data_IF_385826676685
#
_entry.id   IF_385826676685
#
_cell.length_a   1.000
_cell.length_b   1.000
_cell.length_c   1.000
_cell.angle_alpha   90.00
_cell.angle_beta   90.00
_cell.angle_gamma   90.00
#
_symmetry.space_group_name_H-M   'P 1'
#
loop_
_entity.id
_entity.type
_entity.pdbx_description
1 polymer ?
#
# COMPACT_ATOMS: atom_id res chain seq x y z
N UNK A 1 33.63 -10.97 8.14
CA UNK A 1 32.82 -11.52 8.72
C UNK A 1 31.52 -10.89 8.87
N UNK A 2 30.56 -11.60 8.49
CA UNK A 2 29.21 -11.31 8.04
C UNK A 2 28.42 -10.10 9.20
N UNK A 3 28.28 -9.06 8.62
CA UNK A 3 27.25 -8.00 9.13
C UNK A 3 25.91 -8.72 8.48
N UNK A 4 24.94 -8.60 9.60
CA UNK A 4 23.36 -8.40 9.70
C UNK A 4 23.29 -9.29 9.87
N UNK A 5 22.78 -9.64 10.52
CA UNK A 5 21.44 -10.71 11.41
C UNK A 5 21.15 -10.03 12.86
N UNK A 6 19.80 -8.70 12.30
CA UNK A 6 19.16 -7.99 13.20
C UNK A 6 18.09 -7.35 12.46
N UNK A 7 16.58 -7.60 12.77
CA UNK A 7 16.09 -8.64 12.97
C UNK A 7 14.83 -9.29 12.12
N UNK A 8 15.03 -10.41 11.71
CA UNK A 8 13.78 -10.66 10.50
C UNK A 8 12.62 -11.15 11.61
N UNK A 9 12.55 -11.05 12.22
CA UNK A 9 11.36 -11.62 13.68
C UNK A 9 10.70 -10.59 14.10
N UNK A 10 10.76 -9.19 13.84
CA UNK A 10 9.86 -7.67 14.04
C UNK A 10 8.64 -7.73 12.99
N UNK A 11 9.33 -8.14 11.66
CA UNK A 11 8.85 -7.60 10.25
C UNK A 11 7.69 -8.64 10.32
N UNK A 12 7.79 -10.40 10.32
CA UNK A 12 7.55 -11.44 9.85
C UNK A 12 5.96 -11.17 11.38
N UNK A 13 6.22 -10.65 12.32
CA UNK A 13 4.77 -10.37 13.52
C UNK A 13 3.93 -9.07 12.44
N UNK A 14 4.88 -7.98 12.15
CA UNK A 14 3.80 -6.86 11.78
C UNK A 14 2.96 -7.52 10.51
N UNK A 15 3.33 -8.51 9.81
CA UNK A 15 2.89 -8.93 8.67
C UNK A 15 2.11 -9.89 9.30
N UNK A 16 2.02 -10.99 10.07
CA UNK A 16 1.20 -11.82 10.94
C UNK A 16 0.09 -10.88 11.57
N UNK A 17 0.61 -9.90 11.81
CA UNK A 17 -0.46 -8.70 12.46
C UNK A 17 -1.99 -8.26 11.75
N UNK A 18 -1.10 -8.31 10.69
CA UNK A 18 -2.37 -7.94 9.00
C UNK A 18 -2.95 -8.67 8.88
N UNK A 19 -3.07 -10.33 9.71
CA UNK A 19 -3.27 -10.98 9.56
C UNK A 19 -4.41 -12.20 10.25
N UNK A 20 -4.19 -10.94 11.01
CA UNK A 20 -5.05 -11.23 12.61
C UNK A 20 -6.62 -11.70 12.28
N UNK A 21 -7.46 -12.24 13.20
CA UNK A 21 -8.59 -12.48 13.04
C UNK A 21 -9.52 -11.23 13.55
N UNK A 22 -8.79 -10.72 14.71
CA UNK A 22 -8.95 -8.87 15.03
C UNK A 22 -8.98 -8.25 14.08
N UNK A 23 -10.33 -7.48 13.91
CA UNK A 23 -10.48 -6.61 13.07
C UNK A 23 -9.36 -4.88 13.64
N UNK A 24 -9.36 -4.95 14.58
CA UNK A 24 -9.33 -3.76 15.30
C UNK A 24 -7.20 -3.37 15.47
N UNK A 25 -6.82 -4.77 15.23
CA UNK A 25 -5.50 -5.19 15.14
C UNK A 25 -5.12 -4.98 13.92
N UNK A 26 -5.96 -5.29 12.82
CA UNK A 26 -5.56 -5.27 11.20
C UNK A 26 -5.69 -3.84 11.10
N UNK A 27 -6.50 -2.88 11.94
CA UNK A 27 -7.05 -1.60 11.51
C UNK A 27 -5.84 -0.78 11.75
N UNK A 28 -4.77 -1.73 13.30
CA UNK A 28 -3.96 -0.71 13.63
C UNK A 28 -2.87 -1.01 13.20
N UNK A 29 -2.47 -1.81 12.62
CA UNK A 29 -1.71 -2.93 11.79
C UNK A 29 -1.50 -1.86 10.07
N UNK A 30 -2.57 -1.65 9.68
CA UNK A 30 -3.01 -0.74 8.34
C UNK A 30 -2.40 0.95 8.83
N UNK A 31 -2.74 1.44 10.46
CA UNK A 31 -2.25 2.86 10.42
C UNK A 31 -1.19 3.01 10.53
N UNK A 32 -0.48 2.08 10.65
CA UNK A 32 1.09 1.79 10.95
C UNK A 32 1.68 1.20 9.71
N UNK A 33 1.46 1.19 8.88
CA UNK A 33 1.77 0.78 7.08
C UNK A 33 3.08 1.54 6.99
N UNK A 34 3.21 3.20 6.88
CA UNK A 34 3.97 3.61 6.74
C UNK A 34 5.39 3.26 7.54
N UNK A 35 5.10 2.90 9.13
CA UNK A 35 6.45 2.51 9.64
C UNK A 35 6.90 1.18 9.27
N UNK A 36 5.94 0.48 9.11
CA UNK A 36 6.26 -0.68 8.68
C UNK A 36 7.20 -1.00 7.18
N UNK A 37 6.92 -0.33 6.38
CA UNK A 37 7.00 0.09 4.88
C UNK A 37 8.81 0.73 5.34
N UNK A 38 9.21 1.93 6.24
CA UNK A 38 10.18 1.97 6.61
C UNK A 38 11.09 1.54 7.07
N UNK A 39 10.76 0.46 8.01
CA UNK A 39 11.77 -0.56 8.79
C UNK A 39 12.10 -1.94 7.81
N UNK A 40 10.83 -2.32 6.71
CA UNK A 40 11.39 -3.24 5.56
C UNK A 40 12.26 -2.40 4.71
N UNK A 41 12.37 -0.97 4.14
CA UNK A 41 12.85 -0.80 3.18
C UNK A 41 12.11 -0.66 2.11
N UNK A 42 12.65 -0.30 1.12
CA UNK A 42 12.20 0.34 -0.23
C UNK A 42 11.56 -1.03 -0.59
N UNK A 43 12.86 -1.61 -1.03
CA UNK A 43 12.62 -3.14 -2.15
C UNK A 43 12.02 -4.49 -1.66
N UNK A 44 11.80 -4.22 -0.40
CA UNK A 44 10.55 -5.20 0.15
C UNK A 44 9.60 -4.45 0.22
N UNK A 45 9.26 -3.41 0.55
CA UNK A 45 8.23 -2.58 0.49
C UNK A 45 7.40 -3.09 -0.90
N UNK A 46 7.97 -3.04 -2.09
CA UNK A 46 7.74 -3.42 -3.23
C UNK A 46 7.54 -4.80 -3.80
N UNK A 47 8.33 -5.58 -3.03
CA UNK A 47 7.90 -7.47 -3.38
C UNK A 47 7.37 -8.08 -2.51
N UNK A 48 7.04 -7.56 -1.06
CA UNK A 48 6.34 -8.46 -0.23
C UNK A 48 5.46 -7.61 0.15
N UNK A 49 5.39 -6.65 0.67
CA UNK A 49 4.41 -5.92 1.65
C UNK A 49 3.28 -5.02 0.31
N UNK A 50 3.52 -4.53 -0.52
CA UNK A 50 2.33 -4.50 -2.12
C UNK A 50 1.77 -5.48 -2.53
N UNK A 51 2.43 -6.46 -2.54
CA UNK A 51 1.63 -7.74 -2.88
C UNK A 51 0.89 -8.42 -2.00
N UNK A 52 1.03 -8.44 -1.21
CA UNK A 52 0.45 -8.90 0.34
C UNK A 52 -1.03 -8.32 0.42
N UNK A 53 -0.92 -6.70 0.54
CA UNK A 53 -1.70 -6.06 0.44
C UNK A 53 -2.84 -5.83 -0.56
N UNK A 54 -2.36 -6.26 -1.72
CA UNK A 54 -2.99 -6.28 -2.73
C UNK A 54 -3.94 -7.56 -2.97
N UNK A 55 -3.38 -8.54 -2.30
CA UNK A 55 -4.40 -9.31 -2.01
C UNK A 55 -5.10 -9.88 -0.83
N UNK A 56 -5.17 -8.87 -0.60
CA UNK A 56 -6.41 -8.78 1.06
C UNK A 56 -7.20 -7.45 0.65
N UNK A 57 -7.68 -7.82 -0.52
CA UNK A 57 -8.63 -6.24 -0.93
C UNK A 57 -10.26 -6.99 -0.35
N UNK A 58 -10.60 -8.04 -0.36
CA UNK A 58 -11.75 -8.68 0.90
C UNK A 58 -11.74 -8.60 2.23
N UNK A 59 -11.22 -7.60 3.03
CA UNK A 59 -11.37 -7.49 4.02
C UNK A 59 -12.09 -6.51 4.78
N UNK A 60 -12.40 -6.43 5.99
CA UNK A 60 -13.53 -5.04 6.46
C UNK A 60 -13.63 -3.78 5.90
N UNK A 61 -14.12 -3.41 5.40
CA UNK A 61 -14.50 -1.94 4.95
C UNK A 61 -13.61 -0.32 5.41
N UNK A 62 -13.78 -0.87 7.07
CA UNK A 62 -13.04 0.46 7.88
C UNK A 62 -11.18 -0.09 7.62
N UNK A 63 -10.93 -1.68 7.41
CA UNK A 63 -9.50 -1.69 6.95
C UNK A 63 -8.96 -1.22 5.34
N UNK A 64 -10.03 -1.83 4.85
CA UNK A 64 -9.73 -1.42 3.04
C UNK A 64 -9.82 0.58 3.45
N UNK A 65 -11.10 1.02 3.80
CA UNK A 65 -10.77 2.75 3.67
C UNK A 65 -9.40 2.66 4.26
N UNK A 66 -9.00 2.74 5.80
CA UNK A 66 -7.88 3.20 5.69
C UNK A 66 -6.53 2.49 5.09
N UNK A 67 -6.40 1.26 4.19
CA UNK A 67 -5.25 1.17 3.23
C UNK A 67 -5.28 1.90 1.82
N UNK A 68 -6.47 2.25 1.56
CA UNK A 68 -6.41 3.81 0.57
C UNK A 68 -5.96 4.47 0.82
N UNK A 69 -6.21 5.41 2.31
CA UNK A 69 -5.80 6.22 2.75
C UNK A 69 -3.95 6.29 2.91
N UNK A 70 -3.22 5.07 3.80
CA UNK A 70 -2.46 5.14 3.54
C UNK A 70 -1.11 4.78 2.29
N UNK A 71 -1.91 4.33 1.22
CA UNK A 71 -1.32 4.06 0.04
C UNK A 71 -0.96 5.36 -0.27
N UNK A 72 -2.41 6.19 -0.24
CA UNK A 72 -1.92 7.87 -1.10
C UNK A 72 -0.85 8.56 -0.34
N UNK A 73 -0.21 8.04 0.60
CA UNK A 73 1.58 9.18 1.29
C UNK A 73 2.22 7.94 0.49
N UNK A 74 2.18 6.40 0.25
CA UNK A 74 2.98 5.41 0.04
C UNK A 74 4.43 5.69 -0.43
N UNK A 75 4.38 7.15 -1.24
CA UNK A 75 5.23 7.33 -2.77
C UNK A 75 6.57 7.09 -2.49
N UNK A 76 7.13 7.69 -0.73
CA UNK A 76 8.66 7.46 -0.08
C UNK A 76 9.04 6.53 0.45
N UNK A 77 8.21 5.38 0.21
CA UNK A 77 8.18 4.34 0.96
C UNK A 77 8.61 3.08 0.13
N UNK A 78 8.10 3.27 -1.09
CA UNK A 78 7.98 2.90 -2.29
C UNK A 78 9.59 3.18 -2.88
N UNK A 79 10.45 3.72 -2.87
CA UNK A 79 11.56 4.38 -3.43
C UNK A 79 11.05 5.70 -4.14
N UNK A 80 10.34 6.54 -4.14
CA UNK A 80 10.34 7.60 -4.58
C UNK A 80 9.45 7.74 -6.12
N UNK A 81 9.39 8.80 -6.73
CA UNK A 81 8.16 8.98 -7.81
C UNK A 81 8.32 7.82 -8.67
N UNK A 82 9.60 7.90 -8.97
CA UNK A 82 10.12 6.47 -10.16
C UNK A 82 9.36 5.01 -9.59
N UNK A 83 8.97 4.63 -9.02
CA UNK A 83 8.53 3.53 -8.22
C UNK A 83 6.64 3.55 -7.79
N UNK A 84 6.48 4.67 -7.97
CA UNK A 84 4.49 5.71 -7.98
C UNK A 84 3.48 5.11 -8.80
N UNK A 85 4.39 4.10 -9.60
CA UNK A 85 3.44 3.22 -10.27
C UNK A 85 2.80 1.79 -9.95
N UNK A 86 3.45 1.43 -9.32
CA UNK A 86 3.38 0.25 -8.77
C UNK A 86 2.26 0.24 -7.54
N UNK A 87 1.91 1.70 -6.85
CA UNK A 87 1.17 1.62 -6.19
C UNK A 87 -0.46 1.71 -6.63
N UNK A 88 -0.73 1.86 -7.94
CA UNK A 88 -1.62 2.09 -8.96
C UNK A 88 -2.40 0.60 -9.00
N UNK A 89 -1.39 -0.44 -9.23
CA UNK A 89 -2.76 -1.69 -9.02
C UNK A 89 -3.62 -1.98 -7.83
N UNK A 90 -3.07 -1.75 -6.72
CA UNK A 90 -3.77 -2.02 -5.52
C UNK A 90 -4.90 -1.01 -4.81
N UNK A 91 -4.34 0.45 -5.51
CA UNK A 91 -5.71 1.17 -5.49
C UNK A 91 -6.70 1.18 -6.26
N UNK A 92 -6.27 0.77 -7.76
CA UNK A 92 -7.35 0.43 -8.78
C UNK A 92 -7.99 -1.12 -8.23
N UNK A 93 -7.87 -1.76 -7.62
CA UNK A 93 -8.93 -2.53 -7.05
C UNK A 93 -9.71 -2.11 -5.98
N UNK A 94 -9.37 -1.30 -4.82
CA UNK A 94 -9.80 -0.87 -3.98
C UNK A 94 -10.81 0.47 -4.64
N UNK A 95 -10.69 0.53 -5.58
CA UNK A 95 -11.71 1.54 -6.63
C UNK A 95 -13.00 0.66 -6.88
N UNK A 96 -12.63 -0.77 -6.68
CA UNK A 96 -14.02 -1.85 -7.55
C UNK A 96 -14.16 -2.22 -6.58
N UNK A 97 -14.13 -2.36 -5.40
CA UNK A 97 -15.38 -2.84 -4.09
C UNK A 97 -16.49 -1.62 -4.20
N UNK A 98 -17.11 -2.47 -3.02
CA UNK A 98 -18.08 -2.47 -2.93
C UNK A 98 -18.72 -1.08 -2.15
N UNK A 99 -18.27 -0.85 -1.13
CA UNK A 99 -18.39 0.04 -0.12
C UNK A 99 -17.91 1.76 -1.34
N UNK A 100 -18.95 2.71 -1.25
CA UNK A 100 -18.87 3.82 -1.69
C UNK A 100 -17.75 4.50 -1.30
N UNK A 101 -17.56 4.47 0.44
CA UNK A 101 -16.70 5.15 1.06
C UNK A 101 -14.95 5.01 0.60
N UNK A 102 -14.77 3.63 0.45
CA UNK A 102 -13.39 2.95 0.34
C UNK A 102 -13.13 3.60 -1.04
N UNK A 103 -14.41 3.70 -2.45
CA UNK A 103 -13.89 3.89 -3.11
C UNK A 103 -13.49 5.36 -3.54
N UNK A 104 -14.21 5.95 -3.50
CA UNK A 104 -13.79 7.83 -3.18
C UNK A 104 -12.54 7.77 -2.62
N UNK A 105 -12.26 7.33 -1.21
CA UNK A 105 -10.47 7.04 -0.91
C UNK A 105 -9.65 7.05 -2.07
N UNK A 106 -9.79 6.01 -2.28
CA UNK A 106 -8.90 5.66 -3.05
C UNK A 106 -8.84 6.45 -4.50
N UNK A 107 -9.84 6.86 -5.12
CA UNK A 107 -10.05 7.33 -6.05
C UNK A 107 -8.59 8.86 -5.80
N UNK A 108 -9.56 9.49 -3.95
CA UNK A 108 -8.52 10.50 -3.69
C UNK A 108 -7.11 10.08 -3.31
N UNK A 109 -6.56 9.08 -3.21
CA UNK A 109 -5.16 8.07 -3.14
C UNK A 109 -4.55 8.62 -4.54
N UNK A 110 -5.80 7.95 -5.49
CA UNK A 110 -4.57 7.98 -6.87
C UNK A 110 -4.46 9.21 -7.25
N UNK A 111 -5.33 10.21 -7.14
CA UNK A 111 -5.17 11.46 -7.77
C UNK A 111 -4.35 12.30 -6.98
N UNK A 112 -3.80 12.40 -5.84
CA UNK A 112 -2.93 12.34 -4.95
C UNK A 112 -1.38 11.77 -5.28
N UNK A 113 -1.14 10.54 -5.67
CA UNK A 113 -0.09 10.08 -6.44
C UNK A 113 0.37 10.47 -7.55
N UNK A 114 -1.04 10.56 -9.00
CA UNK A 114 -1.05 10.93 -9.96
C UNK A 114 -0.22 12.34 -10.18
N UNK A 115 -0.41 13.50 -8.86
CA UNK A 115 -0.22 14.59 -9.30
C UNK A 115 1.39 14.84 -8.80
N UNK A 116 1.59 13.77 -8.80
CA UNK A 116 3.16 13.85 -7.93
C UNK A 116 4.25 12.69 -8.80
N UNK A 117 3.43 11.60 -9.92
CA UNK A 117 4.23 11.31 -10.99
C UNK A 117 4.20 12.07 -12.35
N UNK A 118 5.74 11.40 -12.67
CA UNK A 118 6.34 12.13 -13.95
C UNK A 118 5.76 11.85 -14.97
N UNK A 119 5.41 12.87 -16.10
CA UNK A 119 4.23 13.06 -17.22
C UNK A 119 4.78 11.81 -18.11
N UNK A 120 5.55 11.18 -17.96
CA UNK A 120 5.57 9.90 -18.40
C UNK A 120 5.19 8.80 -18.03
N UNK A 121 5.36 8.54 -16.75
CA UNK A 121 4.81 7.68 -15.96
C UNK A 121 3.05 7.68 -15.58
N UNK A 122 2.52 9.22 -16.06
CA UNK A 122 1.45 9.03 -16.32
C UNK A 122 0.60 8.73 -17.44
N UNK A 123 1.30 8.75 -18.67
CA UNK A 123 0.72 8.33 -19.67
C UNK A 123 1.08 6.35 -20.10
N UNK A 124 2.55 5.94 -19.29
CA UNK A 124 2.52 4.78 -19.41
C UNK A 124 1.42 3.72 -18.43
N UNK A 125 1.23 4.64 -17.27
CA UNK A 125 0.71 3.71 -16.03
C UNK A 125 -0.63 4.04 -16.27
N UNK A 126 -0.61 5.64 -15.76
CA UNK A 126 -1.99 6.41 -15.24
C UNK A 126 -3.46 6.13 -16.24
N UNK A 127 -2.71 6.53 -17.39
CA UNK A 127 -3.84 6.75 -18.14
C UNK A 127 -4.50 5.50 -18.87
N UNK A 128 -3.57 4.33 -19.06
CA UNK A 128 -4.28 3.24 -18.95
C UNK A 128 -5.17 2.61 -18.14
N UNK A 129 -5.38 2.70 -17.03
CA UNK A 129 -5.99 1.85 -15.87
C UNK A 129 -6.96 2.95 -15.62
N UNK A 130 -6.80 3.85 -16.27
CA UNK A 130 -8.74 4.97 -15.78
C UNK A 130 -9.62 4.47 -17.23
N UNK A 131 -9.04 4.00 -18.50
CA UNK A 131 -9.72 3.31 -19.65
C UNK A 131 -10.35 2.27 -19.73
#
# INVERSE_FOLDING_TARGET
MAMIDEPLYPIAILIDELKNEDIQLRLNSIRRLSTIARALGEERTRKELLPFLSENNDDDDEVLLAMAEELGVFIPYVGGVEYAHILLPPLETLCTVEETCVRDKAVESLCRIGSQMRESDLVDWFIPMVK
#
